data_IF_408006655028
#
_entry.id   IF_408006655028
#
_cell.length_a   1.000
_cell.length_b   1.000
_cell.length_c   1.000
_cell.angle_alpha   90.00
_cell.angle_beta   90.00
_cell.angle_gamma   90.00
#
_symmetry.space_group_name_H-M   'P 1'
#
loop_
_entity.id
_entity.type
_entity.pdbx_description
1 polymer ?
#
# COMPACT_ATOMS: atom_id res chain seq x y z
N UNK A 1 -3.73 20.71 9.63
CA UNK A 1 -4.48 20.11 10.68
C UNK A 1 -5.34 21.09 11.75
N UNK A 2 -6.61 21.02 12.22
CA UNK A 2 -7.30 21.69 12.74
C UNK A 2 -7.57 21.41 14.33
N UNK A 3 -7.78 22.04 15.30
CA UNK A 3 -8.15 21.80 16.69
C UNK A 3 -9.64 22.34 16.82
N UNK A 4 -10.70 21.52 17.07
CA UNK A 4 -12.02 21.71 16.23
C UNK A 4 -12.54 21.79 18.20
N UNK A 5 -13.14 22.78 18.71
CA UNK A 5 -14.49 22.76 19.58
C UNK A 5 -15.43 21.45 19.33
N UNK A 6 -16.20 20.84 20.41
CA UNK A 6 -17.70 19.95 19.95
C UNK A 6 -18.39 21.39 19.16
N UNK A 7 -18.41 22.72 19.42
CA UNK A 7 -19.79 22.98 18.38
C UNK A 7 -19.04 22.82 16.83
N UNK A 8 -17.82 23.31 16.79
CA UNK A 8 -16.96 23.31 15.59
C UNK A 8 -17.38 21.59 14.32
N UNK A 9 -17.26 20.64 15.28
CA UNK A 9 -17.44 19.32 15.31
C UNK A 9 -18.95 19.10 14.69
N UNK A 10 -20.15 19.55 15.25
CA UNK A 10 -20.97 19.59 14.63
C UNK A 10 -21.53 20.60 13.58
N UNK A 11 -20.99 21.40 13.39
CA UNK A 11 -20.66 22.72 11.92
C UNK A 11 -20.25 21.18 11.23
N UNK A 12 -19.37 20.55 11.11
CA UNK A 12 -18.34 19.89 10.15
C UNK A 12 -19.20 18.54 10.21
N UNK A 13 -19.57 18.00 11.16
CA UNK A 13 -20.75 16.92 10.64
C UNK A 13 -21.62 17.40 11.55
N UNK A 14 -22.80 17.16 10.99
CA UNK A 14 -24.21 17.51 11.59
C UNK A 14 -25.06 16.29 12.23
N UNK A 15 -23.90 14.90 11.69
CA UNK A 15 -25.18 13.71 12.18
C UNK A 15 -24.46 13.01 13.98
N UNK A 16 -22.83 13.71 13.68
CA UNK A 16 -22.63 13.36 15.41
C UNK A 16 -22.96 13.75 16.62
N UNK A 17 -22.99 13.04 18.08
CA UNK A 17 -23.25 13.27 18.82
C UNK A 17 -22.11 13.99 19.50
N UNK A 18 -22.36 15.09 20.12
CA UNK A 18 -21.17 16.06 20.79
C UNK A 18 -21.62 16.08 22.18
N UNK A 19 -22.24 15.39 22.56
CA UNK A 19 -22.27 14.71 24.41
C UNK A 19 -20.86 14.41 24.99
N UNK A 20 -20.24 14.89 25.80
CA UNK A 20 -19.22 14.38 26.13
C UNK A 20 -17.75 14.56 25.84
N UNK A 21 -17.57 15.05 24.40
CA UNK A 21 -16.37 15.60 23.59
C UNK A 21 -15.93 16.76 24.30
N UNK A 22 -14.72 16.43 24.38
CA UNK A 22 -13.99 17.76 24.98
C UNK A 22 -13.01 18.78 23.56
N UNK A 23 -12.89 17.93 22.36
CA UNK A 23 -12.74 18.46 20.52
C UNK A 23 -12.57 17.58 19.99
N UNK A 24 -12.29 17.76 18.94
CA UNK A 24 -11.49 16.87 17.99
C UNK A 24 -10.11 17.52 16.80
N UNK A 25 -9.76 16.64 16.04
CA UNK A 25 -8.98 16.91 15.24
C UNK A 25 -8.91 16.56 13.99
N UNK A 26 -8.94 17.99 13.42
CA UNK A 26 -9.70 17.39 11.28
C UNK A 26 -8.17 17.99 10.71
N UNK A 27 -7.86 16.91 9.47
CA UNK A 27 -7.32 16.97 8.58
C UNK A 27 -8.08 17.23 7.04
N UNK A 28 -8.56 18.24 6.85
CA UNK A 28 -9.40 19.01 5.77
C UNK A 28 -8.70 18.49 4.09
N UNK A 29 -7.54 17.89 4.41
CA UNK A 29 -7.27 17.67 3.56
C UNK A 29 -6.89 16.33 2.87
N UNK A 30 -7.37 15.70 4.10
CA UNK A 30 -7.73 13.64 4.03
C UNK A 30 -9.04 13.44 3.70
N UNK A 31 -9.33 12.44 3.35
CA UNK A 31 -10.39 11.69 2.91
C UNK A 31 -10.42 10.29 2.48
N UNK A 32 -11.00 9.74 1.56
CA UNK A 32 -10.96 8.51 0.68
C UNK A 32 -10.59 8.29 -0.12
N UNK A 33 -9.98 7.34 -0.57
CA UNK A 33 -9.78 7.15 -2.02
C UNK A 33 -9.82 5.31 -1.78
N UNK A 34 -10.25 4.98 -3.76
CA UNK A 34 -10.69 3.58 -3.43
C UNK A 34 -9.44 2.76 -3.77
N UNK A 35 -9.09 2.35 -3.05
CA UNK A 35 -7.72 1.24 -3.17
C UNK A 35 -7.48 0.15 -4.45
N UNK A 36 -8.16 -0.17 -4.36
CA UNK A 36 -8.44 -1.06 -6.19
C UNK A 36 -7.85 -0.13 -7.26
N UNK A 37 -8.62 1.19 -7.07
CA UNK A 37 -8.86 1.77 -8.53
C UNK A 37 -7.27 2.98 -8.47
N UNK A 38 -6.31 2.92 -7.31
CA UNK A 38 -5.65 3.38 -7.18
C UNK A 38 -4.00 2.77 -7.28
N UNK A 39 -4.54 1.39 -7.05
CA UNK A 39 -3.54 0.88 -7.46
C UNK A 39 -3.35 0.33 -9.12
N UNK A 40 -4.93 0.03 -9.58
CA UNK A 40 -4.51 0.15 -11.28
C UNK A 40 -4.35 1.72 -11.52
N UNK A 41 -4.05 2.03 -11.61
CA UNK A 41 -3.47 3.83 -11.99
C UNK A 41 -2.35 3.26 -11.44
N UNK A 42 -1.38 3.40 -9.83
CA UNK A 42 -0.63 3.49 -10.31
C UNK A 42 0.16 1.94 -11.52
N UNK A 43 -0.08 0.70 -11.21
CA UNK A 43 0.33 -0.16 -11.97
C UNK A 43 0.21 0.00 -13.47
N UNK A 44 -0.56 1.21 -14.00
CA UNK A 44 -0.49 1.78 -15.62
C UNK A 44 0.60 2.75 -15.66
N UNK A 45 0.47 3.78 -14.54
CA UNK A 45 1.57 4.75 -14.07
C UNK A 45 3.50 3.70 -14.46
N UNK A 46 3.59 2.40 -13.76
CA UNK A 46 4.35 1.65 -13.83
C UNK A 46 5.05 1.53 -15.31
N UNK A 47 3.87 0.52 -15.85
CA UNK A 47 3.84 -0.05 -16.95
C UNK A 47 4.36 0.97 -18.45
N UNK A 48 3.29 2.07 -18.08
CA UNK A 48 3.86 3.65 -19.22
C UNK A 48 5.21 3.86 -18.68
N UNK A 49 6.28 3.21 -17.92
CA UNK A 49 7.73 3.73 -17.64
C UNK A 49 8.68 2.44 -17.75
N UNK A 50 8.12 1.72 -18.22
CA UNK A 50 8.71 -0.05 -18.78
C UNK A 50 8.83 -0.87 -17.52
N UNK A 51 8.45 -1.07 -16.39
CA UNK A 51 7.91 -2.00 -15.67
C UNK A 51 7.39 -3.06 -16.30
N UNK A 52 7.63 -4.32 -15.68
CA UNK A 52 6.83 -5.37 -16.52
C UNK A 52 6.10 -5.64 -14.76
N UNK A 53 4.69 -6.26 -14.82
CA UNK A 53 3.81 -6.87 -13.63
C UNK A 53 3.32 -8.17 -14.37
N UNK A 54 4.16 -9.25 -13.83
CA UNK A 54 3.90 -10.44 -13.69
C UNK A 54 2.68 -10.82 -12.48
N UNK A 55 1.34 -10.91 -13.30
CA UNK A 55 -0.11 -11.50 -12.22
C UNK A 55 0.46 -12.87 -12.69
N UNK A 56 -0.31 -13.74 -10.81
CA UNK A 56 -0.81 -15.10 -11.37
C UNK A 56 0.45 -15.44 -11.63
N UNK A 57 1.47 -14.94 -10.87
CA UNK A 57 3.00 -15.31 -10.95
C UNK A 57 3.51 -15.63 -9.27
N UNK A 58 3.43 -17.09 -9.03
CA UNK A 58 3.54 -17.33 -7.62
C UNK A 58 5.05 -17.33 -7.09
N UNK A 59 6.01 -16.34 -6.04
CA UNK A 59 7.05 -16.87 -5.81
C UNK A 59 7.08 -18.16 -4.98
N UNK A 60 7.57 -18.75 -5.30
CA UNK A 60 7.98 -20.23 -3.99
C UNK A 60 9.22 -20.30 -3.62
N UNK A 61 10.58 -19.53 -3.77
CA UNK A 61 11.51 -19.17 -3.16
C UNK A 61 12.32 -18.10 -3.77
N UNK A 62 13.18 -17.20 -2.66
CA UNK A 62 14.18 -16.45 -2.94
C UNK A 62 15.14 -16.51 -3.06
N UNK A 63 16.65 -17.36 -3.32
CA UNK A 63 18.00 -17.32 -3.48
C UNK A 63 18.82 -16.54 -3.39
N UNK A 64 19.68 -16.19 -2.49
CA UNK A 64 20.64 -15.42 -2.56
C UNK A 64 21.99 -15.93 -3.37
N UNK A 65 23.18 -15.58 -4.60
CA UNK A 65 23.58 -15.97 -5.07
C UNK A 65 25.32 -15.35 -4.73
N UNK A 66 26.26 -16.63 -4.69
CA UNK A 66 27.66 -15.94 -4.08
C UNK A 66 28.02 -14.17 -4.74
N UNK A 67 27.97 -14.00 -5.87
CA UNK A 67 27.61 -12.97 -5.92
C UNK A 67 27.42 -11.45 -5.76
N UNK A 68 25.84 -12.03 -4.99
CA UNK A 68 25.14 -11.16 -4.07
C UNK A 68 24.09 -10.86 -4.63
N UNK A 69 23.77 -11.16 -5.96
CA UNK A 69 22.43 -10.91 -6.73
C UNK A 69 21.64 -11.92 -6.33
N UNK A 70 20.46 -12.17 -6.77
CA UNK A 70 19.09 -12.99 -6.19
C UNK A 70 18.70 -13.49 -7.21
N UNK A 71 18.39 -14.64 -7.31
CA UNK A 71 17.43 -15.29 -8.21
C UNK A 71 15.89 -15.80 -7.36
N UNK A 72 14.62 -15.47 -8.01
CA UNK A 72 13.23 -15.23 -7.35
C UNK A 72 12.38 -16.53 -8.37
N UNK A 73 12.56 -17.72 -7.49
CA UNK A 73 11.85 -18.71 -8.29
C UNK A 73 10.26 -18.72 -7.80
N UNK A 74 9.61 -18.88 -9.32
CA UNK A 74 8.07 -18.56 -9.43
C UNK A 74 7.81 -20.14 -10.01
N UNK A 75 6.23 -20.11 -10.13
CA UNK A 75 5.44 -21.00 -10.94
C UNK A 75 5.46 -21.08 -12.39
N UNK A 76 6.37 -19.98 -12.87
CA UNK A 76 6.12 -19.46 -14.17
C UNK A 76 7.72 -19.35 -14.85
N UNK A 77 8.72 -20.09 -14.14
CA UNK A 77 10.31 -19.69 -14.22
C UNK A 77 10.74 -18.19 -12.95
N UNK A 78 12.36 -18.47 -13.71
CA UNK A 78 12.99 -17.85 -12.80
C UNK A 78 13.38 -16.63 -13.12
N UNK A 79 13.44 -15.63 -11.98
CA UNK A 79 13.85 -14.40 -12.13
C UNK A 79 15.03 -13.45 -11.62
N UNK A 80 15.84 -13.85 -12.29
CA UNK A 80 17.19 -13.05 -11.78
C UNK A 80 17.75 -11.71 -11.72
N UNK A 81 17.87 -10.83 -10.36
CA UNK A 81 17.77 -9.52 -10.30
C UNK A 81 19.21 -9.13 -9.56
N UNK A 82 19.43 -7.76 -9.00
CA UNK A 82 20.40 -7.29 -7.94
C UNK A 82 20.01 -7.43 -6.91
N UNK A 83 18.45 -7.04 -6.96
CA UNK A 83 17.85 -6.33 -5.96
C UNK A 83 16.08 -7.20 -5.32
N UNK A 84 16.08 -7.49 -4.17
CA UNK A 84 14.20 -7.71 -4.01
C UNK A 84 14.11 -6.90 -2.78
N UNK A 85 12.55 -6.57 -2.98
CA UNK A 85 12.16 -5.74 -2.04
C UNK A 85 10.76 -6.68 -1.55
N UNK A 86 10.43 -6.68 -0.53
CA UNK A 86 9.30 -7.93 -0.06
C UNK A 86 8.14 -7.23 0.13
N UNK A 87 7.20 -7.34 -0.75
CA UNK A 87 5.78 -6.05 -0.57
C UNK A 87 4.63 -7.15 -0.25
N UNK A 88 4.85 -7.99 0.08
CA UNK A 88 4.09 -9.11 0.18
C UNK A 88 2.76 -8.73 1.50
N UNK A 89 2.49 -7.88 2.27
CA UNK A 89 1.42 -7.52 3.18
C UNK A 89 1.85 -8.89 3.97
N UNK A 90 0.60 -9.30 4.64
CA UNK A 90 0.32 -10.75 5.55
C UNK A 90 1.35 -11.87 5.19
N UNK A 91 1.57 -11.94 4.01
CA UNK A 91 2.24 -13.10 3.82
C UNK A 91 4.01 -12.84 3.53
N UNK A 92 4.62 -11.55 4.11
CA UNK A 92 5.69 -11.12 4.80
C UNK A 92 6.49 -12.40 5.10
N UNK A 93 5.90 -13.39 5.82
CA UNK A 93 6.77 -14.35 7.09
C UNK A 93 6.68 -15.66 5.91
N UNK A 94 5.98 -16.11 4.88
CA UNK A 94 5.78 -16.82 3.96
C UNK A 94 6.91 -16.85 2.92
N UNK A 95 7.13 -15.41 2.71
CA UNK A 95 7.84 -15.09 1.31
C UNK A 95 9.38 -14.77 1.83
N UNK A 96 9.61 -14.57 3.00
CA UNK A 96 10.93 -13.83 3.47
C UNK A 96 11.80 -15.06 4.89
#
# INVERSE_FOLDING_TARGET
VKFLTPDEVKEAWPLCNTEGLVGAIQHPDDGYIQPADLTQALCTGARNRGAEIHRYTTVTAIEQQMDGSWIVKTDKGDIACEHVVSCTGSFARKTG
#
